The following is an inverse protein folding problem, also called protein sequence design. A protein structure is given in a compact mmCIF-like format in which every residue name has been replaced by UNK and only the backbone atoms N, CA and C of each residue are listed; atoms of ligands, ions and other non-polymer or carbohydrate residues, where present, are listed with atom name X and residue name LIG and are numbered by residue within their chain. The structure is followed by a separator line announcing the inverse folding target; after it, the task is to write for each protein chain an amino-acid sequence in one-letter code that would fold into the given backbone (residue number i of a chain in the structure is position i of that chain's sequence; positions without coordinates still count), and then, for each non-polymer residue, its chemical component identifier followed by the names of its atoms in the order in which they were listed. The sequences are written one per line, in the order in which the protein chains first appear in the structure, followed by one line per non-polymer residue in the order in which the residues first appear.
data_IF_388741696802
#
_entry.id   IF_388741696802
#
_cell.length_a   1.000
_cell.length_b   1.000
_cell.length_c   1.000
_cell.angle_alpha   90.00
_cell.angle_beta   90.00
_cell.angle_gamma   90.00
#
_symmetry.space_group_name_H-M   'P 1'
#
loop_
_entity.id
_entity.type
_entity.pdbx_description
1 polymer ?
#
# COMPACT_ATOMS: atom_id res chain seq x y z
N UNK A 1 -31.98 49.74 7.34
CA UNK A 1 -30.76 49.42 8.23
C UNK A 1 -30.51 48.31 8.25
N UNK A 2 -29.73 47.61 7.20
CA UNK A 2 -29.32 46.60 7.45
C UNK A 2 -27.79 46.17 7.93
N UNK A 3 -27.34 45.12 9.15
CA UNK A 3 -26.36 44.45 9.30
C UNK A 3 -26.75 43.59 9.67
N UNK A 4 -27.24 42.18 8.77
CA UNK A 4 -27.10 40.93 9.61
C UNK A 4 -25.71 40.41 9.59
N UNK A 5 -25.50 39.95 10.33
CA UNK A 5 -24.20 39.32 11.34
C UNK A 5 -24.50 38.10 11.01
N UNK A 6 -23.46 37.75 9.52
CA UNK A 6 -23.30 36.66 9.28
C UNK A 6 -22.08 35.14 9.98
N UNK A 7 -22.64 34.59 11.22
CA UNK A 7 -21.47 33.74 12.00
C UNK A 7 -21.11 32.65 10.47
N UNK A 8 -20.28 32.70 9.57
CA UNK A 8 -19.64 31.85 9.51
C UNK A 8 -19.61 30.80 10.07
N UNK A 9 -19.94 29.55 9.75
CA UNK A 9 -20.27 28.06 9.40
C UNK A 9 -18.84 27.87 9.76
N UNK A 10 -18.11 27.23 11.17
CA UNK A 10 -16.69 26.75 10.85
C UNK A 10 -16.32 25.22 10.15
N UNK A 11 -16.70 25.24 8.92
CA UNK A 11 -15.68 24.13 8.06
C UNK A 11 -14.92 23.53 9.03
N UNK A 12 -15.72 21.82 9.59
CA UNK A 12 -14.14 20.96 10.43
C UNK A 12 -13.60 20.41 9.54
N UNK A 13 -12.92 21.07 8.64
CA UNK A 13 -11.90 20.23 7.53
C UNK A 13 -11.34 19.24 8.68
N UNK A 14 -11.57 17.73 8.21
CA UNK A 14 -10.78 16.77 8.35
C UNK A 14 -9.39 16.47 8.02
N UNK A 15 -8.60 17.65 8.73
CA UNK A 15 -7.00 17.41 7.66
C UNK A 15 -6.26 16.02 8.38
N UNK A 16 -6.27 15.52 7.18
CA UNK A 16 -5.06 13.91 7.53
C UNK A 16 -3.57 14.00 7.63
N UNK A 17 -3.16 15.32 7.91
CA UNK A 17 -2.00 15.78 7.98
C UNK A 17 -1.21 15.43 10.01
N UNK A 18 0.10 14.80 9.78
CA UNK A 18 1.20 14.48 10.71
C UNK A 18 0.68 15.28 11.77
N UNK A 19 0.21 17.07 12.16
CA UNK A 19 0.01 17.59 13.12
C UNK A 19 -1.20 17.40 13.00
N UNK A 20 -2.07 17.43 12.52
CA UNK A 20 -3.88 17.11 12.89
C UNK A 20 -3.82 16.10 13.55
N UNK A 21 -3.28 14.74 12.98
CA UNK A 21 -2.99 13.47 13.43
C UNK A 21 -2.65 13.19 15.44
N UNK A 22 -1.74 14.85 15.70
CA UNK A 22 -1.04 14.80 16.97
C UNK A 22 -1.83 15.97 17.74
N UNK A 23 -2.69 16.26 17.39
CA UNK A 23 -3.70 17.13 17.92
C UNK A 23 -3.61 17.42 19.64
N UNK A 24 -3.53 16.60 20.08
CA UNK A 24 -3.93 16.00 21.49
C UNK A 24 -2.11 16.77 22.45
N UNK A 25 -0.86 16.90 21.79
CA UNK A 25 -0.06 17.38 21.71
C UNK A 25 -0.25 18.23 21.81
N UNK A 26 0.10 19.53 20.77
CA UNK A 26 -0.21 21.12 20.73
C UNK A 26 -1.73 21.28 21.33
N UNK A 27 -2.54 20.92 21.39
CA UNK A 27 -3.76 21.57 22.80
C UNK A 27 -3.05 21.31 23.69
N UNK A 28 -2.22 20.20 24.69
CA UNK A 28 -1.28 20.90 26.08
C UNK A 28 -0.67 21.78 26.56
N UNK A 29 -1.12 22.06 27.37
CA UNK A 29 -0.28 23.51 27.89
C UNK A 29 1.33 23.38 28.13
N UNK A 30 1.83 24.48 27.00
CA UNK A 30 3.25 24.64 26.50
C UNK A 30 3.58 23.47 26.54
N UNK A 31 3.39 23.22 25.37
CA UNK A 31 4.24 21.99 24.56
C UNK A 31 5.68 22.27 24.12
N UNK A 32 6.28 21.08 25.32
CA UNK A 32 7.90 21.30 25.05
C UNK A 32 7.76 21.14 23.41
N UNK A 33 8.43 21.71 22.39
CA UNK A 33 8.91 21.50 20.84
C UNK A 33 10.07 22.14 20.43
N UNK A 34 11.25 21.64 19.93
CA UNK A 34 12.51 22.76 19.22
C UNK A 34 11.39 23.18 17.40
N UNK A 35 11.91 24.04 17.77
CA UNK A 35 11.42 24.56 16.21
C UNK A 35 11.90 24.00 14.84
N UNK A 36 13.36 23.35 15.26
CA UNK A 36 13.72 22.51 13.69
C UNK A 36 12.95 20.89 13.54
N UNK A 37 12.27 20.57 14.51
CA UNK A 37 11.45 19.75 14.67
C UNK A 37 9.85 19.59 14.29
N UNK A 38 9.59 21.13 14.53
CA UNK A 38 8.35 21.82 14.05
C UNK A 38 8.69 21.91 12.77
N UNK A 39 9.50 22.52 12.10
CA UNK A 39 9.36 22.38 10.55
C UNK A 39 9.64 21.35 9.95
N UNK A 40 10.63 20.14 10.49
CA UNK A 40 10.66 18.92 10.05
C UNK A 40 9.05 18.16 10.02
N UNK A 41 8.51 18.27 10.72
CA UNK A 41 6.93 18.18 11.19
C UNK A 41 5.95 18.37 10.23
N UNK A 42 6.13 20.33 9.82
CA UNK A 42 5.38 20.51 9.13
C UNK A 42 5.27 19.89 7.45
N UNK A 43 7.13 19.75 7.16
CA UNK A 43 7.02 19.34 5.54
C UNK A 43 7.21 17.76 5.76
N UNK A 44 6.93 17.60 6.92
CA UNK A 44 6.81 15.87 6.21
C UNK A 44 4.94 16.06 6.18
N UNK A 45 4.15 16.79 6.91
CA UNK A 45 2.67 16.65 7.11
C UNK A 45 2.35 17.24 5.32
N UNK A 46 3.32 18.20 4.62
CA UNK A 46 3.40 18.57 2.90
C UNK A 46 2.91 17.48 2.14
N UNK A 47 4.69 16.49 3.03
CA UNK A 47 4.39 15.30 1.67
C UNK A 47 3.86 14.19 1.89
N UNK A 48 2.55 14.08 2.98
CA UNK A 48 1.79 13.37 3.16
C UNK A 48 0.58 13.85 2.01
N UNK A 49 0.48 15.71 2.30
CA UNK A 49 -0.64 15.86 1.64
C UNK A 49 -0.83 16.57 0.05
N UNK A 50 0.51 16.65 -0.85
CA UNK A 50 1.11 16.66 -1.68
C UNK A 50 2.36 15.74 -1.75
N UNK A 51 2.23 14.50 -2.09
CA UNK A 51 3.18 13.54 -2.45
C UNK A 51 4.08 13.92 -3.82
N UNK A 52 3.56 14.28 -4.73
CA UNK A 52 4.13 14.93 -6.15
C UNK A 52 5.08 16.12 -6.39
N UNK A 53 4.89 16.67 -5.01
CA UNK A 53 5.85 18.00 -4.40
C UNK A 53 6.94 17.80 -4.26
N UNK A 54 8.23 18.20 -4.75
CA UNK A 54 9.57 17.56 -4.05
C UNK A 54 10.22 18.80 -3.38
N UNK A 55 10.11 19.92 -3.43
CA UNK A 55 10.52 21.02 -2.65
C UNK A 55 9.45 22.00 -2.44
N UNK A 56 8.91 22.29 -1.10
CA UNK A 56 8.19 23.54 -0.50
C UNK A 56 8.32 24.87 -0.63
N UNK A 57 7.85 25.68 -1.12
CA UNK A 57 7.79 27.07 -1.11
C UNK A 57 7.96 27.35 -0.17
N UNK A 58 8.45 28.29 0.91
CA UNK A 58 8.06 28.78 2.01
C UNK A 58 6.76 29.94 2.27
N UNK A 59 6.45 30.35 0.75
CA UNK A 59 5.47 31.35 0.58
C UNK A 59 4.21 30.80 0.25
N UNK A 60 4.44 29.99 -0.76
CA UNK A 60 3.42 29.50 -1.14
C UNK A 60 2.95 28.04 -0.86
N UNK A 61 3.83 27.56 0.15
CA UNK A 61 3.41 25.95 0.91
C UNK A 61 3.39 26.06 2.17
N UNK A 62 4.24 26.63 2.77
CA UNK A 62 4.92 26.14 4.17
C UNK A 62 4.19 27.75 5.33
N UNK A 63 4.02 28.88 4.74
CA UNK A 63 3.28 29.73 5.20
C UNK A 63 1.87 29.61 5.63
N UNK A 64 1.10 29.31 4.26
CA UNK A 64 0.10 28.87 3.99
C UNK A 64 -0.10 27.86 5.23
N UNK A 65 0.07 26.65 4.81
CA UNK A 65 -0.03 25.51 5.91
C UNK A 65 0.29 25.90 7.27
N UNK A 66 1.20 26.85 8.04
CA UNK A 66 1.02 27.35 9.00
C UNK A 66 -0.16 28.22 9.28
N UNK A 67 -0.37 28.86 8.77
CA UNK A 67 -1.85 30.04 9.03
C UNK A 67 -3.14 29.20 8.99
N UNK A 68 -2.88 28.21 8.04
CA UNK A 68 -4.41 27.13 8.41
C UNK A 68 -4.53 26.30 9.26
N UNK A 69 -3.28 26.23 9.71
CA UNK A 69 -2.69 25.08 11.41
C UNK A 69 -2.89 26.17 12.37
N UNK A 70 -3.03 27.72 12.66
CA UNK A 70 -2.48 28.26 13.89
C UNK A 70 -3.10 28.33 14.89
N UNK A 71 -4.45 27.08 14.63
CA UNK A 71 -5.09 26.95 16.10
C UNK A 71 -4.99 25.89 16.83
N UNK A 72 -3.38 25.03 16.05
CA UNK A 72 -3.09 24.18 17.18
C UNK A 72 -1.82 24.24 17.24
N UNK A 73 -1.44 25.82 17.04
CA UNK A 73 -0.17 26.17 17.03
C UNK A 73 -0.03 27.30 18.77
N UNK A 74 -1.12 27.54 18.92
CA UNK A 74 -1.06 28.77 19.79
C UNK A 74 -0.10 28.86 21.26
N UNK A 75 -0.30 27.28 21.32
CA UNK A 75 0.33 26.77 22.97
C UNK A 75 1.88 26.82 22.66
N UNK A 76 2.51 26.98 21.56
CA UNK A 76 3.77 26.93 21.32
C UNK A 76 4.38 28.37 21.41
N UNK A 77 5.42 28.15 22.37
CA UNK A 77 5.95 29.47 22.66
C UNK A 77 7.03 30.45 21.23
N UNK A 78 6.96 29.63 20.43
CA UNK A 78 7.29 30.23 19.05
C UNK A 78 6.39 31.44 18.69
N UNK A 79 5.43 30.65 19.02
CA UNK A 79 3.94 31.45 18.13
C UNK A 79 3.43 32.64 18.94
N UNK A 80 4.22 32.75 20.60
CA UNK A 80 3.58 34.02 21.48
C UNK A 80 4.64 35.06 21.28
N UNK A 81 5.22 34.77 21.05
CA UNK A 81 6.43 35.75 20.41
C UNK A 81 6.47 36.69 19.55
N UNK A 82 5.35 36.44 18.15
CA UNK A 82 5.26 37.55 16.87
C UNK A 82 6.33 37.21 16.44
N UNK A 83 7.37 36.73 16.34
CA UNK A 83 8.55 36.71 15.80
C UNK A 83 8.56 35.55 14.55
N UNK A 84 7.96 34.29 15.01
CA UNK A 84 8.12 32.60 14.30
C UNK A 84 8.12 32.93 12.64
N UNK A 85 7.83 33.86 12.11
CA UNK A 85 8.16 33.34 10.75
C UNK A 85 9.62 33.62 10.74
N UNK A 86 10.62 34.10 11.19
CA UNK A 86 12.10 34.27 11.09
C UNK A 86 12.55 33.07 11.64
N UNK A 87 11.98 32.50 13.22
CA UNK A 87 12.16 31.33 13.84
C UNK A 87 12.10 30.17 12.94
N UNK A 88 11.04 30.40 11.73
CA UNK A 88 10.88 29.04 11.04
C UNK A 88 11.77 28.94 9.94
N UNK A 89 11.83 30.18 9.55
CA UNK A 89 12.89 30.70 8.50
C UNK A 89 14.58 30.11 8.67
N UNK A 90 14.84 30.81 9.54
CA UNK A 90 16.26 30.27 10.29
C UNK A 90 16.44 28.61 10.91
N UNK A 91 15.38 28.10 11.28
CA UNK A 91 15.20 26.37 11.77
C UNK A 91 15.28 26.13 10.07
N UNK A 92 14.90 26.42 9.37
CA UNK A 92 14.83 25.66 7.86
C UNK A 92 15.98 25.74 7.27
N UNK A 93 16.48 27.04 7.28
CA UNK A 93 18.09 27.05 6.86
C UNK A 93 19.40 26.42 7.76
N UNK A 94 18.96 25.99 8.84
CA UNK A 94 20.19 25.35 10.08
C UNK A 94 19.76 24.09 10.38
N UNK A 95 18.86 23.33 10.03
CA UNK A 95 18.53 22.38 10.34
C UNK A 95 18.83 21.09 9.22
N UNK A 96 19.52 20.25 10.14
CA UNK A 96 20.83 19.28 8.66
C UNK A 96 20.34 18.27 8.44
N UNK A 97 18.76 18.15 8.76
CA UNK A 97 18.04 17.04 7.62
C UNK A 97 16.66 18.14 6.64
N UNK A 98 17.29 19.22 6.34
CA UNK A 98 16.53 19.54 5.87
C UNK A 98 17.41 20.14 4.43
N UNK A 99 17.08 20.38 3.25
CA UNK A 99 17.93 20.58 1.83
C UNK A 99 16.90 22.00 1.23
N UNK A 100 17.88 22.58 1.22
CA UNK A 100 17.38 24.49 0.47
C UNK A 100 17.73 23.54 -1.42
N UNK A 101 16.40 23.92 -1.86
CA UNK A 101 16.18 23.42 -3.16
C UNK A 101 16.72 24.79 -4.07
N UNK A 102 17.91 25.76 -3.93
CA UNK A 102 18.05 26.83 -4.39
C UNK A 102 18.60 26.32 -5.78
N UNK A 103 19.37 25.55 -6.08
CA UNK A 103 20.16 24.99 -7.07
C UNK A 103 19.07 24.34 -7.97
N UNK A 104 18.50 23.61 -7.65
CA UNK A 104 17.32 23.03 -8.11
C UNK A 104 16.68 23.69 -8.36
N UNK A 105 15.75 24.60 -8.34
CA UNK A 105 14.61 25.57 -8.08
C UNK A 105 14.82 26.67 -8.76
N UNK A 106 16.20 26.96 -9.31
CA UNK A 106 17.29 28.34 -9.38
C UNK A 106 16.53 29.48 -8.81
N UNK A 107 15.65 29.13 -7.35
CA UNK A 107 15.44 30.38 -6.66
C UNK A 107 15.21 29.85 -5.24
N UNK A 108 15.74 31.05 -3.87
CA UNK A 108 15.65 30.73 -2.83
C UNK A 108 14.21 30.53 -1.91
N UNK A 109 13.74 30.04 -0.54
CA UNK A 109 12.66 29.96 -0.49
C UNK A 109 12.17 28.44 -0.80
N UNK A 110 12.84 27.60 -0.92
CA UNK A 110 12.40 26.41 -1.39
C UNK A 110 12.94 24.88 -0.36
N UNK A 111 12.50 24.24 0.60
CA UNK A 111 12.60 23.49 0.81
C UNK A 111 12.02 22.00 1.12
N UNK A 112 13.07 20.86 1.06
CA UNK A 112 12.66 19.42 0.85
C UNK A 112 13.09 19.21 2.34
N UNK A 113 12.78 17.76 3.15
CA UNK A 113 13.55 16.79 3.99
C UNK A 113 14.43 16.08 2.98
N UNK A 114 15.77 15.91 3.65
CA UNK A 114 17.04 15.07 3.23
C UNK A 114 16.26 14.16 3.64
N UNK A 115 16.60 12.63 2.25
CA UNK A 115 16.22 11.34 2.70
C UNK A 115 17.13 10.58 3.24
N UNK A 116 16.88 10.43 4.47
CA UNK A 116 17.76 9.52 5.13
C UNK A 116 18.45 7.80 4.41
N UNK A 117 19.26 8.21 3.12
CA UNK A 117 19.56 7.13 2.33
C UNK A 117 19.43 5.57 3.06
N UNK A 118 19.94 5.88 4.15
CA UNK A 118 19.78 4.52 5.14
C UNK A 118 18.60 4.24 5.23
N UNK A 119 17.57 4.88 5.57
CA UNK A 119 15.83 4.12 5.84
C UNK A 119 15.20 3.30 5.03
N UNK A 120 15.33 4.21 3.45
CA UNK A 120 14.97 3.59 2.17
C UNK A 120 15.07 2.24 1.56
N UNK A 121 16.72 2.47 2.09
CA UNK A 121 17.52 1.40 1.77
C UNK A 121 17.06 0.25 2.66
N UNK A 122 17.03 0.10 3.24
CA UNK A 122 16.54 -0.84 4.84
C UNK A 122 14.97 -1.45 4.44
N UNK A 123 14.03 -0.51 4.12
CA UNK A 123 12.91 -0.43 3.51
C UNK A 123 12.63 -1.29 2.82
N UNK A 124 13.34 -0.62 1.49
CA UNK A 124 13.53 -1.58 0.47
C UNK A 124 13.75 -3.13 0.33
N UNK A 125 14.81 -3.01 1.31
CA UNK A 125 15.93 -4.75 1.39
C UNK A 125 14.75 -5.37 2.13
N UNK A 126 14.13 -4.88 3.04
CA UNK A 126 12.76 -6.12 3.79
C UNK A 126 11.74 -6.39 2.61
N UNK A 127 11.03 -5.13 2.09
CA UNK A 127 9.72 -5.22 1.69
C UNK A 127 10.58 -6.71 0.24
N UNK A 128 11.78 -6.35 -0.64
CA UNK A 128 12.71 -7.02 -1.75
C UNK A 128 12.55 -8.42 -0.82
N UNK A 129 13.07 -8.74 -0.05
CA UNK A 129 12.93 -9.89 0.74
C UNK A 129 12.01 -10.79 1.33
N UNK A 130 10.71 -10.00 1.91
CA UNK A 130 9.25 -10.12 1.92
C UNK A 130 8.95 -11.06 0.29
N UNK A 131 9.21 -9.96 -0.71
CA UNK A 131 8.72 -10.35 -1.73
C UNK A 131 9.37 -11.82 -2.37
N UNK A 132 10.72 -12.16 -2.29
CA UNK A 132 11.58 -13.19 -2.21
C UNK A 132 10.89 -14.49 -2.22
N UNK A 133 10.26 -14.22 -0.54
CA UNK A 133 9.76 -15.41 0.01
C UNK A 133 8.67 -15.88 -0.16
N UNK A 134 7.51 -14.81 -1.12
CA UNK A 134 6.29 -15.06 -1.23
C UNK A 134 6.59 -15.76 -2.45
N UNK A 135 7.26 -15.29 -3.42
CA UNK A 135 7.64 -16.08 -4.86
C UNK A 135 8.32 -17.51 -4.79
N UNK A 136 8.95 -17.53 -3.84
CA UNK A 136 9.57 -19.15 -3.63
C UNK A 136 8.51 -19.83 -2.80
N UNK A 137 7.44 -19.80 -1.78
CA UNK A 137 6.38 -20.03 -1.23
C UNK A 137 5.01 -20.17 -2.89
N UNK A 138 4.98 -19.53 -3.83
CA UNK A 138 3.96 -19.56 -5.07
C UNK A 138 5.42 -20.18 -5.80
N UNK A 139 6.03 -20.47 -6.17
CA UNK A 139 7.05 -21.76 -6.64
C UNK A 139 6.61 -22.97 -6.61
N UNK A 140 6.58 -22.96 -5.17
CA UNK A 140 6.32 -24.69 -4.27
C UNK A 140 4.92 -24.67 -4.80
N UNK A 141 4.30 -23.75 -4.34
CA UNK A 141 2.78 -24.26 -4.52
C UNK A 141 2.36 -25.16 -5.86
N UNK A 142 2.67 -23.92 -7.07
CA UNK A 142 2.76 -24.05 -8.55
C UNK A 142 3.08 -25.81 -9.12
N UNK A 143 4.88 -26.06 -8.16
CA UNK A 143 5.31 -26.68 -8.66
C UNK A 143 4.37 -27.98 -7.76
N UNK A 144 3.76 -28.25 -6.60
CA UNK A 144 2.89 -29.15 -6.13
C UNK A 144 1.51 -28.95 -6.85
N UNK A 145 1.22 -28.32 -7.27
CA UNK A 145 -0.43 -28.20 -8.64
C UNK A 145 -0.04 -29.18 -9.39
N UNK A 146 0.92 -28.82 -10.06
CA UNK A 146 1.27 -29.29 -11.36
C UNK A 146 1.47 -31.06 -11.42
N UNK A 147 2.56 -31.41 -10.31
CA UNK A 147 2.65 -32.69 -9.90
C UNK A 147 0.94 -34.05 -9.49
N UNK A 148 0.31 -33.32 -8.58
CA UNK A 148 -1.05 -33.21 -8.81
C UNK A 148 -2.03 -33.42 -9.73
N UNK A 149 -1.82 -32.64 -10.84
CA UNK A 149 -2.47 -32.43 -12.15
C UNK A 149 -1.69 -33.65 -12.96
N UNK A 150 -0.59 -33.60 -13.33
CA UNK A 150 -0.12 -35.35 -13.76
C UNK A 150 -0.25 -36.39 -13.10
N UNK A 151 -0.39 -36.69 -11.77
CA UNK A 151 -1.27 -37.76 -11.20
C UNK A 151 -2.60 -38.13 -11.51
N UNK A 152 -3.45 -36.96 -11.16
CA UNK A 152 -4.59 -36.98 -12.11
C UNK A 152 -5.27 -37.54 -13.31
N UNK A 153 -3.91 -37.02 -14.25
CA UNK A 153 -4.11 -37.60 -15.78
C UNK A 153 -3.55 -38.91 -15.56
N UNK A 154 -2.66 -39.35 -15.29
CA UNK A 154 -2.50 -40.82 -14.89
C UNK A 154 -3.47 -41.89 -14.62
N UNK A 155 -4.20 -41.16 -13.42
CA UNK A 155 -5.50 -42.48 -13.08
C UNK A 155 -7.01 -41.91 -14.08
N UNK A 156 -6.89 -41.22 -14.34
CA UNK A 156 -7.97 -41.06 -15.23
C UNK A 156 -7.79 -41.75 -16.67
N UNK A 157 -6.59 -41.82 -17.61
CA UNK A 157 -6.09 -42.53 -18.39
C UNK A 157 -6.33 -44.41 -18.04
N UNK A 158 -5.48 -44.32 -16.71
CA UNK A 158 -5.64 -45.34 -16.25
C UNK A 158 -7.51 -46.34 -15.94
N UNK A 159 -7.91 -45.46 -15.58
CA UNK A 159 -9.72 -45.76 -15.54
C UNK A 159 -10.28 -46.04 -17.27
N UNK A 160 -10.30 -45.00 -18.18
CA UNK A 160 -10.39 -45.05 -19.50
C UNK A 160 -10.18 -46.49 -19.72
N UNK A 161 -8.82 -47.02 -19.95
CA UNK A 161 -8.40 -48.13 -20.27
C UNK A 161 -9.05 -49.45 -19.74
N UNK A 162 -9.06 -49.48 -18.25
CA UNK A 162 -9.78 -50.36 -17.40
C UNK A 162 -11.25 -50.39 -17.91
N UNK A 163 -12.00 -49.37 -18.41
CA UNK A 163 -13.56 -49.73 -18.36
C UNK A 163 -13.22 -50.05 -20.11
N UNK A 164 -12.81 -49.39 -20.88
CA UNK A 164 -12.66 -49.86 -22.29
C UNK A 164 -12.77 -51.42 -22.63
N UNK A 165 -11.36 -51.98 -21.50
CA UNK A 165 -11.09 -53.04 -21.37
C UNK A 165 -12.60 -54.31 -20.76
N UNK A 166 -13.49 -53.56 -19.64
CA UNK A 166 -14.40 -54.37 -19.30
C UNK A 166 -15.41 -54.57 -20.32
N UNK A 167 -16.07 -53.78 -21.00
CA UNK A 167 -16.76 -53.12 -22.26
C UNK A 167 -16.47 -54.54 -23.52
N UNK A 168 -15.41 -54.09 -23.59
CA UNK A 168 -14.96 -55.75 -24.62
C UNK A 168 -14.96 -56.87 -23.98
N UNK A 169 -14.56 -57.46 -23.09
CA UNK A 169 -14.96 -58.62 -22.14
C UNK A 169 -16.54 -58.68 -21.99
N UNK A 170 -17.39 -57.63 -21.76
CA UNK A 170 -18.96 -57.94 -21.55
C UNK A 170 -19.51 -58.13 -23.10
N UNK A 171 -18.96 -57.49 -24.05
CA UNK A 171 -19.81 -57.74 -25.48
C UNK A 171 -18.99 -59.29 -25.90
N UNK A 172 -18.01 -59.44 -25.84
CA UNK A 172 -17.67 -61.12 -26.07
C UNK A 172 -18.28 -61.93 -25.48
N UNK A 173 -18.77 -61.75 -23.79
CA UNK A 173 -19.68 -62.85 -23.52
C UNK A 173 -20.87 -62.99 -23.67
N UNK A 174 -20.87 -61.82 -23.94
CA UNK A 174 -22.72 -61.66 -24.75
C UNK A 174 -22.72 -62.28 -26.63
N UNK A 175 -21.60 -62.15 -26.86
CA UNK A 175 -21.75 -62.77 -28.15
C UNK A 175 -21.59 -64.10 -28.36
N UNK A 176 -20.62 -64.89 -27.31
CA UNK A 176 -20.76 -66.20 -27.25
C UNK A 176 -21.91 -66.98 -26.40
N UNK A 177 -22.54 -66.18 -25.55
CA UNK A 177 -23.91 -66.67 -24.96
C UNK A 177 -25.00 -66.59 -26.50
N UNK A 178 -24.43 -65.50 -27.04
CA UNK A 178 -25.62 -65.54 -28.32
C UNK A 178 -25.76 -66.91 -29.36
N UNK A 179 -24.83 -67.01 -29.63
CA UNK A 179 -23.97 -68.11 -30.24
C UNK A 179 -24.07 -69.36 -29.67
N UNK A 180 -23.78 -69.88 -28.57
CA UNK A 180 -24.06 -70.80 -28.17
C UNK A 180 -25.89 -70.84 -27.90
N UNK A 181 -26.55 -70.32 -27.66
CA UNK A 181 -28.32 -70.40 -27.62
C UNK A 181 -28.83 -70.44 -29.05
N UNK A 182 -28.13 -70.18 -30.18
CA UNK A 182 -28.52 -70.15 -31.62
C UNK A 182 -28.10 -71.95 -32.15
N UNK A 183 -27.19 -72.20 -31.04
CA UNK A 183 -26.21 -73.83 -31.87
C UNK A 183 -27.30 -74.75 -31.01
N UNK A 184 -27.54 -74.40 -29.54
CA UNK A 184 -28.92 -75.17 -29.10
C UNK A 184 -30.23 -74.80 -29.91
N UNK A 185 -30.78 -74.56 -30.09
CA UNK A 185 -32.22 -74.06 -30.91
C UNK A 185 -31.65 -75.30 -32.09
N UNK A 186 -30.75 -74.68 -33.06
CA UNK A 186 -30.35 -75.38 -34.16
C UNK A 186 -30.40 -77.47 -34.18
N UNK A 187 -30.11 -77.56 -32.60
CA UNK A 187 -29.84 -79.16 -32.57
C UNK A 187 -31.26 -79.56 -32.12
N UNK A 188 -32.15 -78.92 -31.74
CA UNK A 188 -33.39 -79.37 -31.20
C UNK A 188 -34.28 -79.64 -32.75
N UNK A 189 -33.83 -78.55 -33.38
CA UNK A 189 -34.74 -78.17 -34.86
C UNK A 189 -34.46 -79.49 -35.74
N UNK A 190 -33.30 -80.20 -35.40
CA UNK A 190 -32.62 -81.56 -36.42
C UNK A 190 -33.69 -82.59 -35.58
#
# INVERSE_FOLDING_TARGET
MESTHIQEARTVHCCQCLICKKETFFQTKNPKMKTTRLVLLILKSLKVLKPQIEYYSLVKDILPFINDHLPLFQNLKIFQNGKWRKSILDALNHSAQVESGREVCKNRGFYKIKEEENKVVIEKNKIKDEMNNNLEILENELKRSLRLLEEMKMIQTNEIEKNETLFICESKRASISIIQNLQLLLYHLN
#
